data_IF_469344901886
#
_entry.id   IF_469344901886
#
_cell.length_a   1.000
_cell.length_b   1.000
_cell.length_c   1.000
_cell.angle_alpha   90.00
_cell.angle_beta   90.00
_cell.angle_gamma   90.00
#
_symmetry.space_group_name_H-M   'P 1'
#
loop_
_entity.id
_entity.type
_entity.pdbx_description
1 polymer ?
#
# COMPACT_ATOMS: atom_id res chain seq x y z
N UNK A 1 -1.99 -19.96 -17.47
CA UNK A 1 -2.20 -19.58 -16.67
C UNK A 1 -3.03 -19.45 -15.42
N UNK A 2 -3.45 -19.98 -14.68
CA UNK A 2 -4.14 -20.06 -14.12
C UNK A 2 -4.57 -18.68 -13.48
N UNK A 3 -5.57 -18.12 -13.52
CA UNK A 3 -6.28 -17.06 -12.78
C UNK A 3 -6.87 -17.12 -11.76
N UNK A 4 -6.10 -16.86 -10.49
CA UNK A 4 -7.18 -17.42 -9.26
C UNK A 4 -7.59 -16.30 -8.68
N UNK A 5 -8.76 -15.96 -8.28
CA UNK A 5 -8.87 -14.95 -7.35
C UNK A 5 -9.64 -15.52 -6.07
N UNK A 6 -9.28 -14.97 -5.02
CA UNK A 6 -9.70 -15.15 -4.00
C UNK A 6 -11.05 -14.00 -3.38
N UNK A 7 -12.32 -14.43 -2.94
CA UNK A 7 -13.12 -13.54 -2.23
C UNK A 7 -13.70 -14.42 -0.62
N UNK A 8 -13.49 -13.11 0.07
CA UNK A 8 -13.59 -14.07 1.84
C UNK A 8 -14.37 -12.78 2.27
N UNK A 9 -15.85 -13.23 2.71
CA UNK A 9 -17.22 -12.45 3.25
C UNK A 9 -15.86 -11.85 4.67
N UNK A 10 -16.30 -10.52 5.05
CA UNK A 10 -15.76 -9.61 6.24
C UNK A 10 -16.89 -8.77 6.56
N UNK A 11 -17.56 -9.48 7.46
CA UNK A 11 -18.83 -7.66 7.65
C UNK A 11 -18.54 -7.12 8.96
N UNK A 12 -17.38 -7.18 9.18
CA UNK A 12 -16.66 -5.97 10.21
C UNK A 12 -15.19 -5.71 10.41
N UNK A 13 -14.52 -4.76 10.36
CA UNK A 13 -13.29 -4.12 10.26
C UNK A 13 -12.21 -4.89 11.38
N UNK A 14 -12.79 -5.59 12.49
CA UNK A 14 -12.45 -5.98 13.54
C UNK A 14 -11.84 -7.28 13.49
N UNK A 15 -12.41 -7.78 12.62
CA UNK A 15 -12.34 -9.41 11.46
C UNK A 15 -11.38 -9.35 10.63
N UNK A 16 -11.11 -7.95 10.37
CA UNK A 16 -10.05 -7.86 8.60
C UNK A 16 -8.90 -8.61 8.88
N UNK A 17 -7.88 -8.75 10.42
CA UNK A 17 -7.00 -9.41 9.45
C UNK A 17 -6.74 -10.95 9.68
N UNK A 18 -7.83 -11.46 9.53
CA UNK A 18 -8.17 -13.14 9.59
C UNK A 18 -9.11 -13.11 8.05
N UNK A 19 -9.87 -12.07 7.79
CA UNK A 19 -9.82 -12.07 6.36
C UNK A 19 -8.96 -11.68 4.94
N UNK A 20 -8.03 -10.95 5.27
CA UNK A 20 -7.19 -10.46 4.96
C UNK A 20 -6.05 -11.68 4.48
N UNK A 21 -5.74 -12.35 6.24
CA UNK A 21 -5.18 -13.65 5.70
C UNK A 21 -5.49 -14.72 5.00
N UNK A 22 -6.76 -15.31 5.33
CA UNK A 22 -7.61 -16.36 4.74
C UNK A 22 -7.33 -15.95 2.70
N UNK A 23 -8.03 -14.63 2.83
CA UNK A 23 -8.04 -13.89 1.38
C UNK A 23 -6.72 -14.68 0.18
N UNK A 24 -5.78 -13.71 1.27
CA UNK A 24 -4.14 -14.27 0.75
C UNK A 24 -3.77 -15.99 0.86
N UNK A 25 -4.33 -16.87 1.74
CA UNK A 25 -4.24 -17.67 2.01
C UNK A 25 -4.66 -18.76 0.49
N UNK A 26 -5.68 -18.69 -0.17
CA UNK A 26 -6.48 -18.97 -1.03
C UNK A 26 -5.68 -18.89 -2.49
N UNK A 27 -4.55 -17.96 -2.29
CA UNK A 27 -4.11 -17.50 -3.76
C UNK A 27 -2.71 -17.69 -3.80
N UNK A 28 -2.07 -18.75 -2.30
CA UNK A 28 -1.01 -19.43 -2.37
C UNK A 28 -0.07 -18.69 -0.94
N UNK A 29 -0.57 -17.89 -0.20
CA UNK A 29 -0.53 -17.62 0.65
C UNK A 29 0.80 -16.44 0.42
N UNK A 30 1.79 -15.33 1.42
CA UNK A 30 1.97 -14.14 1.67
C UNK A 30 3.23 -14.21 1.00
N UNK A 31 4.13 -15.69 1.35
CA UNK A 31 5.58 -16.06 1.37
C UNK A 31 5.35 -16.36 -0.56
N UNK A 32 4.52 -16.20 -0.83
CA UNK A 32 4.70 -16.63 -2.81
C UNK A 32 5.22 -14.90 -3.20
N UNK A 33 4.51 -13.69 -2.54
CA UNK A 33 4.88 -12.86 -2.92
C UNK A 33 6.00 -11.74 -2.32
N UNK A 34 6.10 -12.14 -1.17
CA UNK A 34 6.88 -11.26 -0.31
C UNK A 34 8.08 -12.35 0.44
N UNK A 35 9.38 -12.48 0.19
CA UNK A 35 10.69 -12.84 0.60
C UNK A 35 10.91 -11.84 1.84
N UNK A 36 11.57 -12.53 2.69
CA UNK A 36 12.54 -12.05 3.76
C UNK A 36 13.20 -11.35 3.39
N UNK A 37 13.24 -10.15 3.88
CA UNK A 37 13.95 -8.50 3.85
C UNK A 37 13.94 -7.77 2.70
N UNK A 38 13.10 -8.37 1.88
CA UNK A 38 12.23 -7.26 0.09
C UNK A 38 11.56 -5.96 0.93
N UNK A 39 11.76 -4.80 0.60
CA UNK A 39 11.41 -3.78 0.65
C UNK A 39 10.06 -3.86 -0.20
N UNK A 40 9.28 -3.69 0.92
CA UNK A 40 7.37 -3.98 0.11
C UNK A 40 7.12 -2.21 0.50
N UNK A 41 6.72 -1.67 -0.84
CA UNK A 41 5.71 -0.26 -0.96
C UNK A 41 4.17 -1.02 -0.50
N UNK A 42 3.58 -0.25 0.07
CA UNK A 42 1.87 -0.95 -0.21
C UNK A 42 1.61 0.84 -0.08
N UNK A 43 0.68 0.67 -1.59
CA UNK A 43 0.39 1.82 -2.20
C UNK A 43 -1.17 1.93 -1.57
N UNK A 44 -2.04 2.40 -0.75
CA UNK A 44 -2.90 2.68 -0.04
C UNK A 44 -3.92 3.74 -1.18
N UNK A 45 -4.93 3.48 -1.69
CA UNK A 45 -6.30 4.62 -2.21
C UNK A 45 -6.30 5.63 -1.21
N UNK A 46 -5.31 6.85 -1.14
CA UNK A 46 -6.29 7.91 -0.31
C UNK A 46 -7.28 9.56 -0.99
N UNK A 47 -6.58 8.92 -2.46
CA UNK A 47 -7.66 10.17 -2.83
C UNK A 47 -7.21 11.45 -2.85
N UNK A 48 -7.58 12.33 -1.50
CA UNK A 48 -7.30 13.39 -0.51
C UNK A 48 -7.70 13.27 0.81
N UNK A 49 -7.48 14.80 1.84
CA UNK A 49 -7.80 13.99 2.58
C UNK A 49 -9.40 14.11 3.28
N UNK A 50 -9.91 12.63 3.45
CA UNK A 50 -11.27 11.99 3.74
C UNK A 50 -11.02 11.12 5.07
N UNK A 51 -11.82 11.11 6.30
CA UNK A 51 -11.79 10.42 7.14
C UNK A 51 -12.17 8.48 6.53
N UNK A 52 -12.07 8.08 7.50
CA UNK A 52 -12.64 6.58 7.00
C UNK A 52 -13.88 6.19 6.93
N UNK A 53 -14.36 7.25 8.11
CA UNK A 53 -15.71 6.92 8.01
C UNK A 53 -17.07 7.72 6.72
N UNK A 54 -15.85 8.35 5.61
CA UNK A 54 -16.29 8.89 4.66
C UNK A 54 -16.26 7.30 3.38
N UNK A 55 -15.79 6.36 3.76
CA UNK A 55 -15.80 5.58 2.96
C UNK A 55 -14.90 5.74 1.45
N UNK A 56 -14.38 6.95 1.24
CA UNK A 56 -13.50 7.74 -0.09
C UNK A 56 -11.93 6.51 0.06
N UNK A 57 -11.74 6.50 0.89
CA UNK A 57 -9.92 6.38 1.52
C UNK A 57 -9.86 4.40 1.77
N UNK A 58 -8.63 3.90 1.69
CA UNK A 58 -8.63 2.68 2.55
C UNK A 58 -8.48 2.82 3.43
N UNK A 59 -9.30 1.65 4.05
CA UNK A 59 -9.85 1.81 5.77
C UNK A 59 -7.90 1.33 6.37
N UNK A 60 -7.78 2.51 7.78
CA UNK A 60 -6.84 2.05 8.41
C UNK A 60 -6.82 0.22 8.90
N UNK A 61 -7.69 -0.09 9.31
CA UNK A 61 -7.34 -1.28 9.58
C UNK A 61 -7.44 -2.14 8.83
N UNK A 62 -7.51 -2.06 7.26
CA UNK A 62 -7.25 -2.93 6.53
C UNK A 62 -6.25 -2.95 6.35
N UNK A 63 -5.68 -1.13 5.99
CA UNK A 63 -4.01 -1.03 5.33
C UNK A 63 -3.14 -1.74 7.07
N UNK A 64 -3.70 -1.64 8.16
CA UNK A 64 -2.85 -2.24 9.09
C UNK A 64 -2.78 -4.04 8.81
N UNK A 65 -3.67 -4.40 8.99
CA UNK A 65 -3.92 -6.12 8.23
C UNK A 65 -2.72 -6.71 7.15
N UNK A 66 -3.18 -5.60 6.59
CA UNK A 66 -2.22 -6.40 5.29
C UNK A 66 -0.19 -6.14 6.12
N UNK A 67 0.08 -4.66 6.36
CA UNK A 67 1.35 -4.52 7.07
C UNK A 67 1.71 -5.26 8.13
N UNK A 68 0.74 -5.77 9.01
CA UNK A 68 1.31 -6.99 9.49
C UNK A 68 1.49 -8.83 9.14
N UNK A 69 0.96 -8.59 7.88
CA UNK A 69 0.93 -9.59 7.30
C UNK A 69 2.22 -9.85 6.45
N UNK A 70 2.68 -9.00 5.74
CA UNK A 70 4.07 -8.16 5.06
C UNK A 70 5.27 -8.48 5.83
N UNK A 71 5.10 -7.81 7.37
CA UNK A 71 5.80 -8.18 8.15
C UNK A 71 5.97 -9.11 8.97
N UNK A 72 4.99 -10.21 9.13
CA UNK A 72 5.42 -11.63 9.42
C UNK A 72 5.82 -12.02 8.52
N UNK A 73 5.91 -12.19 7.20
CA UNK A 73 6.75 -13.24 5.86
C UNK A 73 8.19 -12.29 6.03
N UNK A 74 8.53 -10.99 6.58
CA UNK A 74 9.87 -10.39 6.61
C UNK A 74 10.11 -9.70 5.86
N UNK A 75 8.87 -8.67 5.24
CA UNK A 75 9.19 -7.90 4.14
C UNK A 75 9.68 -6.51 5.25
N UNK A 76 10.06 -5.72 4.82
CA UNK A 76 10.55 -4.48 5.22
C UNK A 76 9.29 -3.24 4.66
N UNK A 77 8.46 -3.20 5.36
CA UNK A 77 7.04 -1.81 4.53
C UNK A 77 7.04 -0.47 4.92
N UNK A 78 7.32 0.12 3.62
CA UNK A 78 6.91 1.55 3.22
C UNK A 78 5.62 1.62 2.94
N UNK A 79 4.72 2.80 3.58
CA UNK A 79 3.48 3.32 2.77
C UNK A 79 4.02 4.12 2.07
N UNK A 80 3.63 4.55 0.94
CA UNK A 80 3.82 5.28 0.29
C UNK A 80 2.85 5.47 -1.25
N UNK A 81 2.19 6.92 -1.15
CA UNK A 81 1.41 7.13 -1.86
C UNK A 81 1.20 8.22 -2.61
N UNK A 82 0.78 8.74 -3.90
CA UNK A 82 0.95 10.29 -4.49
C UNK A 82 -0.88 10.53 -4.73
N UNK A 83 -1.38 11.07 -3.93
CA UNK A 83 -3.06 11.37 -3.50
C UNK A 83 -2.89 12.44 -4.59
N UNK A 84 -4.08 13.08 -4.60
CA UNK A 84 -4.70 13.95 -5.49
C UNK A 84 -4.04 14.97 -4.94
N UNK A 85 -4.11 16.34 -5.12
CA UNK A 85 -3.45 18.13 -5.02
C UNK A 85 -2.10 17.86 -5.48
N UNK A 86 -1.37 18.92 -4.28
CA UNK A 86 -0.02 19.25 -4.15
C UNK A 86 0.82 18.05 -3.25
N UNK A 87 1.73 17.69 -4.14
CA UNK A 87 2.62 16.09 -3.85
C UNK A 87 4.08 17.00 -3.38
N UNK A 88 3.79 17.32 -2.07
CA UNK A 88 4.48 17.50 -0.88
C UNK A 88 4.34 17.30 0.14
N UNK A 89 5.48 16.78 1.16
CA UNK A 89 5.91 16.72 2.67
C UNK A 89 4.66 17.22 3.21
N UNK A 90 4.22 18.30 3.51
CA UNK A 90 3.06 18.98 4.33
C UNK A 90 2.06 18.70 3.21
N UNK A 91 1.61 18.09 2.22
CA UNK A 91 0.27 17.64 1.72
C UNK A 91 0.14 15.86 1.99
N UNK A 92 1.10 15.34 2.59
CA UNK A 92 1.24 14.09 2.40
C UNK A 92 1.18 14.01 3.90
N UNK A 93 1.97 14.59 4.94
CA UNK A 93 1.27 14.43 6.50
C UNK A 93 0.06 14.53 6.81
N UNK A 94 -0.60 15.81 6.40
CA UNK A 94 -1.89 15.88 6.34
C UNK A 94 -2.92 14.83 5.27
N UNK A 95 -2.57 14.22 4.65
CA UNK A 95 -3.35 13.05 4.27
C UNK A 95 -3.09 11.86 5.08
N UNK A 96 -2.00 11.57 5.58
CA UNK A 96 -1.50 10.34 6.05
C UNK A 96 -2.64 10.40 7.48
N UNK A 97 -2.33 11.88 8.44
CA UNK A 97 -3.63 12.22 9.84
C UNK A 97 -4.91 11.83 9.69
N UNK A 98 -4.85 12.31 8.06
CA UNK A 98 -6.81 12.68 8.16
C UNK A 98 -7.01 11.21 7.65
N UNK A 99 -6.45 10.35 6.68
CA UNK A 99 -6.94 9.25 6.74
C UNK A 99 -6.88 8.29 7.81
N UNK A 100 -6.30 8.63 8.51
CA UNK A 100 -5.77 7.71 9.85
C UNK A 100 -4.76 6.24 9.71
N UNK A 101 -3.79 6.81 8.34
CA UNK A 101 -2.82 6.03 7.70
C UNK A 101 -1.58 5.78 9.23
N UNK A 102 -1.41 7.02 9.87
CA UNK A 102 -0.32 6.60 10.83
C UNK A 102 -0.74 6.03 12.22
N UNK A 103 -1.96 6.06 11.86
CA UNK A 103 -2.83 4.95 13.14
C UNK A 103 -2.32 3.36 12.88
N UNK A 104 -2.43 3.11 11.00
CA UNK A 104 -2.57 1.76 10.81
C UNK A 104 -0.78 1.17 11.02
N UNK A 105 0.05 2.27 11.50
CA UNK A 105 1.17 1.89 11.60
C UNK A 105 1.61 1.31 13.43
N UNK A 106 0.98 1.75 13.96
CA UNK A 106 0.97 1.43 15.26
C UNK A 106 1.06 0.53 15.67
N UNK A 107 1.95 -0.15 16.16
CA UNK A 107 2.51 -1.32 16.72
C UNK A 107 3.30 -2.04 15.60
N UNK A 108 3.62 -1.33 14.86
CA UNK A 108 4.62 -2.31 13.39
C UNK A 108 5.83 -1.59 13.30
N UNK A 109 6.51 -1.93 12.54
CA UNK A 109 7.80 -1.43 11.87
C UNK A 109 7.67 -0.47 10.60
N UNK A 110 6.37 -0.27 10.02
CA UNK A 110 6.00 0.23 8.80
C UNK A 110 6.62 1.76 8.82
N UNK A 111 7.18 2.33 7.47
CA UNK A 111 7.38 3.47 7.83
C UNK A 111 6.61 4.21 6.52
N UNK A 112 6.22 5.72 7.54
CA UNK A 112 5.50 6.43 6.25
C UNK A 112 6.24 7.57 5.40
N UNK A 113 6.26 7.17 3.89
CA UNK A 113 7.07 7.67 3.25
C UNK A 113 6.59 9.69 2.85
N UNK A 114 7.55 10.12 2.80
CA UNK A 114 7.52 11.70 3.08
C UNK A 114 8.98 12.25 1.69
N UNK A 115 9.23 11.12 0.65
CA UNK A 115 10.22 11.17 -0.56
C UNK A 115 8.82 11.98 -1.21
N UNK A 116 8.97 12.76 -1.98
CA UNK A 116 8.37 13.74 -3.16
C UNK A 116 9.47 13.50 -4.63
N UNK A 117 10.23 13.14 -4.68
CA UNK A 117 11.36 12.29 -5.78
C UNK A 117 10.43 11.56 -6.66
N UNK A 118 11.03 11.87 -8.03
CA UNK A 118 10.45 11.05 -8.95
C UNK A 118 11.38 11.03 -9.69
N UNK A 119 11.47 9.69 -10.56
CA UNK A 119 12.48 9.40 -11.93
C UNK A 119 11.41 9.53 -12.69
N UNK A 120 12.09 9.97 -14.03
CA UNK A 120 11.01 10.36 -15.63
C UNK A 120 11.92 8.64 -16.07
N UNK A 121 10.87 7.68 -16.20
CA UNK A 121 10.95 6.19 -16.72
C UNK A 121 10.47 5.97 -17.85
N UNK A 122 11.51 6.07 -18.81
CA UNK A 122 11.20 5.75 -20.38
C UNK A 122 10.65 4.51 -21.01
N UNK A 123 10.02 4.37 -21.85
CA UNK A 123 9.40 3.48 -22.08
C UNK A 123 9.30 3.50 -23.60
N UNK A 124 9.97 2.98 -24.60
CA UNK A 124 10.01 3.27 -26.15
C UNK A 124 9.66 2.06 -26.85
N UNK A 125 9.23 1.56 -26.40
CA UNK A 125 8.21 0.30 -27.05
C UNK A 125 6.61 0.61 -26.49
N UNK A 126 6.31 1.84 -25.61
CA UNK A 126 4.90 1.76 -25.31
C UNK A 126 4.39 2.63 -26.58
N UNK A 127 2.69 2.20 -26.20
CA UNK A 127 2.22 2.57 -27.90
C UNK A 127 1.58 4.09 -27.29
N UNK A 128 1.07 4.49 -26.32
CA UNK A 128 0.65 5.84 -26.05
C UNK A 128 1.61 6.47 -25.38
N UNK A 129 2.38 6.16 -24.06
CA UNK A 129 2.67 6.74 -23.10
C UNK A 129 4.32 6.29 -23.24
N UNK A 130 5.14 6.97 -23.61
CA UNK A 130 6.37 6.85 -23.85
C UNK A 130 7.73 7.44 -22.71
N UNK A 131 6.64 7.69 -21.65
CA UNK A 131 7.33 8.26 -20.25
C UNK A 131 6.79 8.79 -19.20
N UNK A 132 6.76 8.28 -18.17
CA UNK A 132 6.37 8.42 -17.23
C UNK A 132 6.65 8.86 -15.49
N UNK A 133 6.61 10.04 -14.60
CA UNK A 133 7.46 10.20 -13.84
C UNK A 133 6.85 8.83 -12.85
N UNK A 134 7.90 8.36 -12.20
CA UNK A 134 7.39 7.55 -11.16
C UNK A 134 7.95 7.77 -9.86
N UNK A 135 7.13 7.73 -8.70
CA UNK A 135 7.87 8.20 -7.54
C UNK A 135 9.21 7.32 -7.00
N UNK A 136 10.09 7.71 -6.13
CA UNK A 136 11.19 6.96 -6.49
C UNK A 136 11.04 5.79 -4.86
N UNK A 137 9.99 5.88 -4.11
CA UNK A 137 9.83 4.82 -3.45
C UNK A 137 8.99 4.09 -4.17
N UNK A 138 8.18 3.85 -5.34
CA UNK A 138 7.91 2.63 -5.75
C UNK A 138 8.90 2.01 -6.66
N UNK A 139 9.36 3.44 -7.00
CA UNK A 139 10.59 2.58 -8.46
C UNK A 139 12.46 1.79 -7.47
N UNK A 140 11.97 2.07 -6.49
CA UNK A 140 13.11 1.53 -5.64
C UNK A 140 12.69 0.20 -4.95
N UNK A 141 11.26 -0.22 -5.21
CA UNK A 141 11.05 -1.53 -3.92
C UNK A 141 10.96 -2.56 -5.09
N UNK A 142 10.70 -3.65 -3.87
CA UNK A 142 11.35 -5.33 -4.78
C UNK A 142 9.65 -5.84 -5.00
N UNK A 143 8.53 -5.10 -4.57
CA UNK A 143 7.34 -5.61 -4.07
C UNK A 143 6.40 -4.38 -3.35
N UNK A 144 5.26 -4.16 -4.66
CA UNK A 144 4.51 -3.42 -4.67
C UNK A 144 2.99 -4.28 -4.42
#
# INVERSE_FOLDING_TARGET
MNNKVSVVKCDRYSEVQNAVENAVSLIGGIGKFVKKGDNVVIKPNLVSKKKPEEAVTTNPEFLHAVIVMVEKAGGNVTIAESPGGPYNTAALKGVYSVCGVDKAIEGTNAKLNFDTSFTEVHFPEGKTVKKIPIINPILNADVI
#
